data_IF_313835377133
#
_entry.id   IF_313835377133
#
_cell.length_a   1.000
_cell.length_b   1.000
_cell.length_c   1.000
_cell.angle_alpha   90.00
_cell.angle_beta   90.00
_cell.angle_gamma   90.00
#
_symmetry.space_group_name_H-M   'P 1'
#
loop_
_entity.id
_entity.type
_entity.pdbx_description
1 polymer ?
#
# COMPACT_ATOMS: atom_id res chain seq x y z
N UNK A 1 -23.37 -10.65 3.16
CA UNK A 1 -22.46 -10.41 3.63
C UNK A 1 -21.83 -9.32 2.87
N UNK A 2 -21.47 -8.08 3.82
CA UNK A 2 -20.62 -6.84 3.02
C UNK A 2 -19.35 -7.17 3.02
N UNK A 3 -18.41 -7.57 2.14
CA UNK A 3 -17.20 -7.78 2.13
C UNK A 3 -16.48 -6.71 2.56
N UNK A 4 -15.57 -6.47 3.58
CA UNK A 4 -14.75 -5.79 4.09
C UNK A 4 -14.06 -4.75 2.59
N UNK A 5 -14.03 -3.82 1.99
CA UNK A 5 -13.44 -3.31 0.64
C UNK A 5 -12.01 -3.13 0.84
N UNK A 6 -11.44 -2.46 1.90
CA UNK A 6 -10.61 -1.39 2.10
C UNK A 6 -9.90 -2.27 3.43
N UNK A 7 -8.74 -2.50 3.73
CA UNK A 7 -8.38 -3.25 4.98
C UNK A 7 -6.99 -2.25 5.48
N UNK A 8 -7.16 -1.58 6.28
CA UNK A 8 -5.98 -1.32 7.16
C UNK A 8 -4.40 -2.10 7.18
N UNK A 9 -3.28 -1.44 6.49
CA UNK A 9 -1.95 -1.43 6.63
C UNK A 9 -1.05 -0.81 7.50
N UNK A 10 -0.59 -1.18 8.31
CA UNK A 10 0.72 -0.60 9.51
C UNK A 10 2.14 -0.82 8.58
N UNK A 11 2.61 0.23 8.78
CA UNK A 11 4.21 -0.02 8.18
C UNK A 11 4.83 0.43 9.69
N UNK A 12 5.72 -0.29 9.68
CA UNK A 12 6.88 -0.47 10.94
C UNK A 12 8.02 0.54 10.13
N UNK A 13 8.72 1.96 10.59
CA UNK A 13 9.09 2.31 10.36
C UNK A 13 9.78 3.22 11.69
N UNK A 14 11.49 2.70 11.32
CA UNK A 14 11.71 3.11 12.93
C UNK A 14 12.04 4.79 12.83
N UNK A 15 12.53 5.47 12.03
CA UNK A 15 12.77 7.15 11.84
C UNK A 15 11.99 7.57 10.61
N UNK A 16 10.48 8.40 10.78
CA UNK A 16 10.46 9.33 9.35
C UNK A 16 11.14 10.91 9.46
N UNK A 17 11.68 10.95 8.48
CA UNK A 17 11.83 12.61 8.38
C UNK A 17 10.90 13.11 8.90
N UNK A 18 11.40 14.16 9.45
CA UNK A 18 10.32 15.49 10.00
C UNK A 18 9.48 16.39 8.15
N UNK A 19 8.56 16.18 8.75
CA UNK A 19 7.40 17.10 7.49
C UNK A 19 7.26 18.97 7.99
N UNK A 20 7.02 19.33 6.66
CA UNK A 20 6.81 21.10 6.97
C UNK A 20 5.26 21.04 6.82
N UNK A 21 5.15 22.06 7.67
CA UNK A 21 3.41 22.22 7.80
C UNK A 21 2.65 22.23 6.17
N UNK A 22 1.80 21.16 6.29
CA UNK A 22 0.80 20.76 5.54
C UNK A 22 1.23 19.64 4.67
N UNK A 23 2.43 19.55 4.73
CA UNK A 23 3.21 18.27 4.06
C UNK A 23 2.62 17.22 4.65
N UNK A 24 2.47 15.30 4.34
CA UNK A 24 1.74 14.36 4.27
C UNK A 24 2.80 13.28 3.93
N UNK A 25 2.65 12.07 4.23
CA UNK A 25 3.42 11.12 3.58
C UNK A 25 2.00 10.20 3.16
N UNK A 26 2.44 9.66 1.54
CA UNK A 26 1.23 8.90 1.36
C UNK A 26 2.00 7.11 0.78
N UNK A 27 0.69 6.64 0.55
CA UNK A 27 1.40 5.23 0.28
C UNK A 27 1.26 4.84 -0.94
N UNK A 28 2.38 4.58 -1.83
CA UNK A 28 1.54 4.23 -3.16
C UNK A 28 1.88 2.89 -3.52
N UNK A 29 0.70 2.20 -3.72
CA UNK A 29 0.65 0.66 -4.15
C UNK A 29 1.07 0.65 -5.85
N UNK A 30 2.19 -0.07 -5.83
CA UNK A 30 2.81 -0.17 -7.42
C UNK A 30 1.60 -0.74 -8.45
N UNK A 31 1.79 -0.09 -9.42
CA UNK A 31 0.70 -0.60 -10.67
C UNK A 31 -0.51 -0.12 -10.95
N UNK A 32 -1.38 0.44 -9.99
CA UNK A 32 -3.35 1.21 -10.05
C UNK A 32 -3.18 1.93 -9.22
N UNK A 33 -3.85 2.98 -9.09
CA UNK A 33 -4.35 4.06 -8.24
C UNK A 33 -3.71 5.66 -8.01
N UNK A 34 -4.35 6.16 -7.35
CA UNK A 34 -3.36 7.46 -6.67
C UNK A 34 -2.79 6.90 -5.67
N UNK A 35 -1.87 7.54 -4.82
CA UNK A 35 -1.38 7.49 -3.62
C UNK A 35 -2.39 7.72 -2.82
N UNK A 36 -2.40 6.62 -1.26
CA UNK A 36 -3.25 6.74 -0.61
C UNK A 36 -2.81 7.98 0.52
N UNK A 37 -3.46 8.84 1.37
CA UNK A 37 -2.89 9.74 2.60
C UNK A 37 -2.78 8.35 3.26
N UNK A 38 -1.36 8.69 4.11
CA UNK A 38 -0.87 7.69 5.57
C UNK A 38 -1.10 8.47 6.59
N UNK A 39 -1.61 8.20 7.61
CA UNK A 39 -2.01 8.59 9.06
C UNK A 39 -0.73 8.09 9.73
N UNK A 40 0.11 8.90 10.48
CA UNK A 40 1.29 8.84 10.91
C UNK A 40 0.83 8.55 12.43
N UNK A 41 1.77 7.52 13.10
CA UNK A 41 1.43 6.54 13.96
C UNK A 41 2.78 6.70 15.01
N UNK A 42 2.83 6.59 16.10
CA UNK A 42 4.00 5.85 16.74
C UNK A 42 4.89 5.08 16.67
N UNK A 43 4.65 4.19 15.68
CA UNK A 43 5.30 3.04 15.16
C UNK A 43 5.23 3.17 13.55
N UNK A 44 5.21 4.00 13.09
CA UNK A 44 5.29 4.43 11.68
C UNK A 44 4.10 5.02 10.73
N UNK A 45 3.50 4.27 10.13
CA UNK A 45 2.49 4.84 9.04
C UNK A 45 1.39 3.83 8.96
N UNK A 46 0.07 3.64 8.96
CA UNK A 46 -1.01 3.54 8.66
C UNK A 46 -1.99 3.85 7.09
N UNK A 47 -2.19 2.65 6.45
CA UNK A 47 -2.46 2.97 5.32
C UNK A 47 -3.99 2.50 5.11
N UNK A 48 -4.98 2.90 3.98
CA UNK A 48 -6.18 1.92 3.47
C UNK A 48 -5.14 1.11 2.40
N UNK A 49 -5.49 -0.21 2.01
CA UNK A 49 -5.39 -0.70 0.81
C UNK A 49 -6.09 -0.56 -0.19
N UNK A 50 -5.83 -0.17 -1.58
CA UNK A 50 -6.73 0.13 -2.32
C UNK A 50 -7.99 -0.82 -2.73
N UNK A 51 -8.99 -0.48 -3.37
CA UNK A 51 -10.36 -0.87 -3.44
C UNK A 51 -10.02 -2.04 -4.34
N UNK A 52 -10.83 -2.92 -4.15
CA UNK A 52 -10.90 -4.21 -4.82
C UNK A 52 -10.59 -4.52 -6.17
N UNK A 53 -11.42 -3.16 -6.76
CA UNK A 53 -11.64 -3.14 -8.62
C UNK A 53 -10.05 -2.46 -9.22
N UNK A 54 -9.25 -1.81 -8.33
CA UNK A 54 -7.75 -1.39 -8.35
C UNK A 54 -6.67 -2.64 -7.85
N UNK A 55 -6.85 -3.82 -7.55
CA UNK A 55 -6.04 -4.44 -7.69
C UNK A 55 -5.44 -4.75 -8.67
N UNK A 56 -4.16 -5.56 -9.11
CA UNK A 56 -3.87 -5.74 -10.19
C UNK A 56 -4.48 -7.25 -10.24
N UNK A 57 -4.12 -7.78 -11.77
CA UNK A 57 -5.23 -9.02 -11.83
C UNK A 57 -3.86 -9.80 -11.86
N UNK A 58 -4.29 -11.14 -10.91
CA UNK A 58 -3.14 -12.40 -10.97
C UNK A 58 -2.63 -13.14 -12.44
N UNK A 59 -1.50 -13.42 -13.10
CA UNK A 59 -1.18 -13.87 -13.97
C UNK A 59 -2.10 -15.29 -13.74
N UNK A 60 -2.45 -16.37 -15.22
CA UNK A 60 -2.72 -17.16 -15.19
C UNK A 60 -1.78 -18.37 -14.58
N UNK A 61 -1.67 -19.01 -14.29
CA UNK A 61 -1.14 -20.08 -13.32
C UNK A 61 -0.52 -19.93 -12.04
N UNK A 62 -0.63 -18.57 -11.56
CA UNK A 62 -0.37 -17.93 -10.07
C UNK A 62 -1.56 -17.87 -9.39
N UNK A 63 -1.47 -17.85 -8.17
CA UNK A 63 -2.29 -17.58 -7.17
C UNK A 63 -2.26 -16.21 -6.53
N UNK A 64 -1.08 -15.55 -7.19
CA UNK A 64 -0.40 -14.33 -6.34
C UNK A 64 0.23 -13.31 -7.10
N UNK A 65 0.35 -12.05 -6.72
CA UNK A 65 1.25 -11.32 -7.88
C UNK A 65 2.01 -10.29 -6.51
N UNK A 66 3.11 -10.31 -6.73
CA UNK A 66 3.93 -9.29 -6.10
C UNK A 66 3.88 -7.76 -6.80
N UNK A 67 3.59 -6.68 -5.73
CA UNK A 67 3.64 -5.34 -5.94
C UNK A 67 4.82 -4.86 -5.13
N UNK A 68 5.13 -3.47 -4.82
CA UNK A 68 5.67 -2.70 -4.37
C UNK A 68 4.74 -1.81 -3.13
N UNK A 69 4.90 -1.74 -2.05
CA UNK A 69 4.16 -0.77 -1.90
C UNK A 69 5.34 0.07 -1.69
N UNK A 70 5.55 1.74 -1.86
CA UNK A 70 6.03 3.09 -0.95
C UNK A 70 5.87 3.79 -0.21
N UNK A 71 6.71 4.69 0.29
CA UNK A 71 6.23 5.61 0.69
C UNK A 71 7.03 7.07 0.09
N UNK A 72 5.80 8.13 -0.34
CA UNK A 72 6.18 9.06 -0.90
C UNK A 72 5.68 10.03 0.26
N UNK A 73 6.93 11.21 0.13
CA UNK A 73 6.95 12.65 0.86
C UNK A 73 6.05 13.32 -0.04
N UNK A 74 4.31 13.82 -0.14
CA UNK A 74 3.84 15.28 -0.43
C UNK A 74 4.88 16.19 -1.09
N UNK A 75 5.97 16.43 -0.02
CA UNK A 75 6.44 17.80 -0.34
C UNK A 75 7.57 17.42 -1.04
N UNK A 76 7.93 16.67 -1.41
CA UNK A 76 9.01 16.44 -2.65
C UNK A 76 8.57 15.14 -4.22
N UNK A 77 7.61 15.06 -4.04
CA UNK A 77 6.93 14.09 -4.75
C UNK A 77 8.06 12.80 -4.61
N UNK A 78 8.55 12.88 -3.64
CA UNK A 78 9.96 11.31 -3.92
C UNK A 78 9.32 9.90 -3.35
N UNK A 79 9.34 8.98 -3.67
CA UNK A 79 9.03 7.52 -3.15
C UNK A 79 10.51 7.45 -2.44
N UNK A 80 10.60 6.87 -1.12
CA UNK A 80 11.94 6.73 -0.45
C UNK A 80 11.96 5.34 0.52
N UNK A 81 10.95 4.77 0.45
CA UNK A 81 10.66 3.52 1.81
C UNK A 81 9.94 2.37 0.11
N UNK A 82 10.45 1.25 0.26
CA UNK A 82 9.66 0.10 -0.62
C UNK A 82 9.14 -0.95 -0.13
N UNK A 83 8.89 -1.65 -0.32
CA UNK A 83 8.50 -3.16 0.31
C UNK A 83 7.46 -3.97 -0.38
N UNK A 84 8.06 -5.22 -0.42
CA UNK A 84 6.97 -6.40 -1.39
C UNK A 84 6.21 -6.30 -0.89
N UNK A 85 4.45 -6.36 -0.98
CA UNK A 85 3.16 -6.70 -1.27
C UNK A 85 2.90 -7.34 -1.96
N UNK A 86 2.16 -8.47 -1.57
CA UNK A 86 1.22 -9.70 -2.18
C UNK A 86 -0.19 -9.51 -2.69
N UNK A 87 -0.57 -9.39 -3.48
CA UNK A 87 -2.15 -9.97 -3.65
C UNK A 87 -2.27 -11.19 -3.98
N UNK A 88 -3.10 -11.68 -2.91
CA UNK A 88 -3.48 -13.51 -3.18
C UNK A 88 -5.20 -13.37 -3.09
N UNK A 89 -5.18 -14.60 -4.03
CA UNK A 89 -6.31 -15.06 -4.54
C UNK A 89 -6.59 -16.79 -4.26
N UNK A 90 -6.78 -17.10 -3.26
CA UNK A 90 -7.21 -18.52 -2.74
C UNK A 90 -8.05 -19.40 -3.81
N UNK A 91 -8.93 -18.60 -4.20
CA UNK A 91 -9.79 -19.39 -5.66
C UNK A 91 -8.70 -20.01 -6.92
N UNK A 92 -7.72 -19.38 -7.14
CA UNK A 92 -6.77 -19.96 -8.43
C UNK A 92 -5.81 -20.42 -7.78
N UNK A 93 -5.92 -20.65 -6.27
CA UNK A 93 -4.91 -22.05 -5.67
C UNK A 93 -5.09 -23.18 -5.86
N UNK A 94 -4.11 -24.01 -6.84
CA UNK A 94 -4.39 -25.51 -7.13
C UNK A 94 -3.71 -26.49 -6.34
N UNK A 95 -4.20 -27.19 -4.98
CA UNK A 95 -3.44 -27.94 -4.17
C UNK A 95 -3.01 -29.16 -5.11
#
# INVERSE_FOLDING_TARGET
MSRNLLAPVELIINQLPPLPYGANYLCVFEQQGQPIPATVTRNGLVCQTPSIQLRPTIPNGHDHINVDVAVRSSETDTDFIHRSFIYFDCSLHKS
#
